data_IF_633650095204
#
_entry.id   IF_633650095204
#
_cell.length_a   1.000
_cell.length_b   1.000
_cell.length_c   1.000
_cell.angle_alpha   90.00
_cell.angle_beta   90.00
_cell.angle_gamma   90.00
#
_symmetry.space_group_name_H-M   'P 1'
#
loop_
_entity.id
_entity.type
_entity.pdbx_description
1 polymer ?
#
# COMPACT_ATOMS: atom_id res chain seq x y z
N UNK A 1 16.42 11.08 -16.11
CA UNK A 1 16.51 11.08 -14.40
C UNK A 1 18.21 10.53 -14.36
N UNK A 2 18.88 11.86 -13.71
CA UNK A 2 20.31 11.59 -12.83
C UNK A 2 20.15 10.52 -12.38
N UNK A 3 20.63 9.23 -11.91
CA UNK A 3 21.06 8.44 -11.34
C UNK A 3 21.39 8.65 -10.69
N UNK A 4 21.24 7.78 -8.78
CA UNK A 4 22.24 8.81 -7.86
C UNK A 4 23.89 8.03 -7.80
N UNK A 5 23.94 7.28 -8.65
CA UNK A 5 25.53 6.57 -8.62
C UNK A 5 25.96 8.14 -9.59
N UNK A 6 27.61 7.67 -9.09
CA UNK A 6 28.66 9.19 -9.44
C UNK A 6 29.69 8.33 -9.80
N UNK A 7 30.46 8.72 -9.99
CA UNK A 7 32.16 8.12 -10.61
C UNK A 7 33.07 9.17 -9.62
N UNK A 8 32.81 10.38 -9.43
CA UNK A 8 33.45 11.78 -8.75
C UNK A 8 32.82 12.95 -8.21
N UNK A 9 33.34 13.04 -7.49
CA UNK A 9 32.55 14.44 -7.09
C UNK A 9 31.63 15.84 -7.41
N UNK A 10 32.69 15.77 -8.84
CA UNK A 10 31.82 16.43 -9.90
C UNK A 10 30.10 15.89 -10.15
N UNK A 11 29.90 14.72 -10.35
CA UNK A 11 28.78 14.75 -10.90
C UNK A 11 27.73 14.88 -9.18
N UNK A 12 28.00 15.57 -8.48
CA UNK A 12 27.41 15.74 -7.02
C UNK A 12 27.16 17.13 -6.79
N UNK A 13 25.46 17.66 -6.60
CA UNK A 13 25.60 18.69 -6.97
C UNK A 13 25.04 19.54 -5.37
N UNK A 14 25.81 20.05 -4.39
CA UNK A 14 25.82 20.52 -3.24
C UNK A 14 24.58 21.27 -3.22
N UNK A 15 23.35 21.11 -1.99
CA UNK A 15 22.13 21.50 -1.79
C UNK A 15 21.30 21.37 -3.24
N UNK A 16 21.64 20.11 -3.92
CA UNK A 16 20.10 19.51 -4.62
C UNK A 16 19.35 18.86 -4.46
N UNK A 17 18.27 18.76 -4.46
CA UNK A 17 17.31 17.66 -4.03
C UNK A 17 16.38 17.22 -5.31
N UNK A 18 16.49 16.13 -5.31
CA UNK A 18 15.85 15.45 -6.43
C UNK A 18 14.53 15.02 -6.23
N UNK A 19 13.41 15.01 -6.71
CA UNK A 19 12.57 14.02 -6.27
C UNK A 19 12.37 12.73 -6.21
N UNK A 20 13.36 11.94 -6.73
CA UNK A 20 14.03 10.07 -6.25
C UNK A 20 14.94 10.16 -5.19
N UNK A 21 15.64 11.29 -4.76
CA UNK A 21 16.35 11.15 -3.67
C UNK A 21 15.70 11.47 -2.39
N UNK A 22 16.15 11.09 -1.14
CA UNK A 22 15.63 10.84 0.11
C UNK A 22 16.43 12.00 0.79
N UNK A 23 17.08 12.50 0.09
CA UNK A 23 17.40 13.81 1.26
C UNK A 23 18.59 14.93 0.00
N UNK A 24 19.04 15.48 0.59
CA UNK A 24 19.85 16.20 0.09
C UNK A 24 21.14 16.50 -0.18
N UNK A 25 22.23 16.45 -1.31
CA UNK A 25 23.07 15.81 -1.61
C UNK A 25 24.27 17.37 -0.95
N UNK A 26 25.47 16.90 -0.36
CA UNK A 26 25.96 17.75 0.35
C UNK A 26 27.28 17.97 -1.06
N UNK A 27 27.56 17.34 -1.87
CA UNK A 27 28.71 17.57 -3.21
C UNK A 27 30.08 16.60 -3.38
N UNK A 28 29.53 15.67 -2.27
CA UNK A 28 30.71 14.70 -2.22
C UNK A 28 30.34 13.26 -2.64
N UNK A 29 30.95 12.53 -3.92
CA UNK A 29 30.99 11.13 -4.29
C UNK A 29 31.59 9.70 -3.11
N UNK A 30 30.61 9.04 -2.86
CA UNK A 30 31.06 8.26 -1.12
C UNK A 30 30.95 6.98 -2.07
N UNK A 31 32.11 6.23 -1.69
CA UNK A 31 31.42 4.68 -1.74
C UNK A 31 30.04 3.96 -1.16
N UNK A 32 29.06 3.30 -1.69
CA UNK A 32 28.14 2.50 -1.02
C UNK A 32 28.78 1.25 -0.59
N UNK A 33 28.77 0.81 -1.55
CA UNK A 33 28.97 -0.64 -2.07
C UNK A 33 30.25 -0.84 -2.41
N UNK A 34 31.00 -2.21 -2.73
CA UNK A 34 32.22 -2.88 -2.95
C UNK A 34 32.58 -2.03 -4.80
N UNK A 35 31.44 -1.87 -5.29
CA UNK A 35 31.46 -1.50 -6.55
C UNK A 35 30.72 -0.25 -7.08
N UNK A 36 29.78 0.25 -6.17
CA UNK A 36 28.82 1.32 -6.87
C UNK A 36 29.44 2.94 -5.51
N UNK A 37 29.79 3.50 -6.19
CA UNK A 37 29.73 5.40 -5.66
C UNK A 37 28.39 5.53 -5.57
N UNK A 38 27.81 6.71 -4.53
CA UNK A 38 26.73 7.56 -4.89
C UNK A 38 27.02 8.92 -4.35
N UNK A 39 26.27 9.52 -4.56
CA UNK A 39 26.31 10.94 -4.01
C UNK A 39 25.63 11.16 -2.56
N UNK A 40 26.81 11.54 -1.57
CA UNK A 40 26.45 11.74 -0.20
C UNK A 40 25.03 12.94 -0.36
N UNK A 41 24.28 12.38 1.26
CA UNK A 41 23.28 13.28 0.86
C UNK A 41 22.97 13.30 2.37
N UNK A 42 22.39 14.73 2.97
CA UNK A 42 21.83 14.58 4.10
C UNK A 42 20.41 14.02 4.43
N UNK A 43 20.25 13.26 5.10
CA UNK A 43 19.36 12.56 5.21
C UNK A 43 19.02 11.50 6.38
N UNK A 44 18.18 10.92 6.80
CA UNK A 44 17.87 10.10 7.76
C UNK A 44 19.27 8.65 6.97
N UNK A 45 19.70 8.15 7.96
CA UNK A 45 20.64 7.06 7.78
C UNK A 45 20.35 5.87 8.45
N UNK A 46 20.31 4.62 7.84
CA UNK A 46 20.83 4.27 6.25
C UNK A 46 19.39 4.45 5.59
N UNK A 47 19.47 5.43 4.54
CA UNK A 47 18.95 5.88 3.50
C UNK A 47 17.90 4.11 2.78
N UNK A 48 17.02 4.65 2.67
CA UNK A 48 15.56 3.56 2.26
C UNK A 48 16.01 3.09 0.54
N UNK A 49 16.15 1.63 0.52
CA UNK A 49 16.43 1.25 -0.60
C UNK A 49 15.67 0.69 -1.57
N UNK A 50 15.71 1.46 -3.07
CA UNK A 50 14.96 1.65 -3.67
C UNK A 50 14.98 0.20 -4.64
N UNK A 51 14.26 -1.69 -3.48
CA UNK A 51 14.36 -3.07 -3.28
C UNK A 51 12.74 -2.95 -4.16
N UNK A 52 12.46 -3.88 -4.87
CA UNK A 52 11.16 -4.57 -5.22
C UNK A 52 10.84 -5.12 -4.09
N UNK A 53 9.54 -5.39 -4.26
CA UNK A 53 9.01 -5.50 -2.75
C UNK A 53 8.94 -7.29 -2.93
N UNK A 54 8.91 -7.70 -1.75
CA UNK A 54 9.27 -9.56 -1.45
C UNK A 54 8.12 -10.42 -2.40
N UNK A 55 8.51 -10.96 -3.05
CA UNK A 55 7.79 -12.15 -3.89
C UNK A 55 7.84 -13.64 -3.06
N UNK A 56 7.21 -14.28 -2.75
CA UNK A 56 5.81 -14.07 -2.44
C UNK A 56 5.50 -12.67 -1.23
N UNK A 57 4.36 -11.93 -1.36
CA UNK A 57 3.86 -11.36 -0.14
C UNK A 57 3.69 -11.53 1.12
N UNK A 58 4.60 -10.93 2.11
CA UNK A 58 4.85 -11.44 3.94
C UNK A 58 3.40 -12.01 4.20
N UNK A 59 2.37 -10.83 3.58
CA UNK A 59 0.55 -10.42 4.55
C UNK A 59 0.01 -11.68 3.20
N UNK A 60 0.58 -12.55 2.66
CA UNK A 60 -0.69 -13.54 2.09
C UNK A 60 -2.02 -13.90 2.76
N UNK A 61 -1.66 -14.16 3.68
CA UNK A 61 -2.91 -14.74 5.23
C UNK A 61 -3.52 -13.92 5.22
N UNK A 62 -3.81 -12.34 4.72
CA UNK A 62 -4.77 -11.55 4.87
C UNK A 62 -6.00 -11.62 3.73
N UNK A 63 -5.78 -12.32 2.78
CA UNK A 63 -6.74 -13.10 1.83
C UNK A 63 -7.89 -13.49 2.84
N UNK A 64 -7.50 -13.83 4.24
CA UNK A 64 -8.69 -15.01 4.84
C UNK A 64 -9.07 -13.69 6.09
N UNK A 65 -8.74 -12.40 5.58
CA UNK A 65 -9.51 -11.56 6.96
C UNK A 65 -10.88 -11.03 6.12
N UNK A 66 -11.43 -10.50 7.78
CA UNK A 66 -12.95 -10.09 7.44
C UNK A 66 -13.32 -8.79 7.63
N UNK A 67 -14.00 -7.63 6.52
CA UNK A 67 -14.31 -6.67 6.72
C UNK A 67 -16.01 -6.17 7.42
N UNK A 68 -15.81 -5.86 8.29
CA UNK A 68 -17.79 -5.61 8.65
C UNK A 68 -18.00 -3.83 8.21
N UNK A 69 -18.81 -3.80 7.34
CA UNK A 69 -19.11 -2.41 6.77
C UNK A 69 -20.13 -1.70 7.51
N UNK A 70 -19.91 -1.18 7.81
CA UNK A 70 -21.50 -0.43 8.57
C UNK A 70 -21.88 1.31 8.09
N UNK A 71 -23.07 1.47 6.93
CA UNK A 71 -23.32 1.70 6.47
C UNK A 71 -24.81 2.53 6.88
N UNK A 72 -24.64 4.22 7.31
CA UNK A 72 -26.05 4.39 7.66
C UNK A 72 -26.88 5.62 6.52
N UNK A 73 -27.69 5.91 6.20
CA UNK A 73 -28.27 6.70 5.17
C UNK A 73 -29.06 7.34 6.09
N UNK A 74 -29.69 8.74 5.46
CA UNK A 74 -30.35 9.81 5.88
C UNK A 74 -31.25 10.55 4.74
N UNK A 75 -32.74 10.70 4.81
CA UNK A 75 -33.10 11.37 4.17
C UNK A 75 -33.87 12.28 4.83
N UNK A 76 -33.18 13.76 5.24
CA UNK A 76 -33.60 14.29 6.05
C UNK A 76 -34.67 15.18 5.37
N UNK A 77 -35.48 15.43 4.59
CA UNK A 77 -36.57 15.82 3.44
C UNK A 77 -37.57 15.29 3.82
N UNK A 78 -37.15 13.83 4.10
CA UNK A 78 -38.51 12.47 4.04
C UNK A 78 -38.52 12.18 5.80
N UNK A 79 -37.73 12.92 6.88
CA UNK A 79 -37.51 12.47 8.30
C UNK A 79 -36.86 10.90 8.52
N UNK A 80 -36.37 10.75 7.52
CA UNK A 80 -36.06 9.69 7.11
C UNK A 80 -34.81 8.41 7.43
N UNK A 81 -34.29 7.94 8.45
CA UNK A 81 -33.04 7.04 8.47
C UNK A 81 -32.84 5.55 8.44
N UNK A 82 -31.94 5.08 7.80
CA UNK A 82 -31.47 3.63 7.72
C UNK A 82 -30.61 3.48 8.02
N UNK A 83 -29.84 1.56 8.21
CA UNK A 83 -28.65 1.20 7.96
C UNK A 83 -28.66 -0.05 7.19
N UNK A 84 -27.50 -0.64 7.20
CA UNK A 84 -27.26 -1.57 6.19
C UNK A 84 -27.13 -2.92 7.26
N UNK A 85 -27.38 -2.51 8.18
CA UNK A 85 -26.86 -4.00 9.64
C UNK A 85 -29.08 -3.73 10.48
N UNK A 86 -29.74 -4.54 9.67
CA UNK A 86 -30.98 -4.93 10.52
C UNK A 86 -30.54 -5.47 12.08
N UNK A 87 -31.95 -5.18 13.05
CA UNK A 87 -31.84 -5.87 14.16
C UNK A 87 -31.18 -7.35 14.45
N UNK A 88 -32.22 -8.06 13.80
CA UNK A 88 -32.45 -9.44 13.14
C UNK A 88 -30.86 -10.17 12.90
N UNK A 89 -30.05 -9.29 12.40
CA UNK A 89 -29.18 -10.34 11.27
C UNK A 89 -27.90 -10.56 12.14
N UNK A 90 -27.92 -11.94 11.81
CA UNK A 90 -26.49 -13.02 12.26
C UNK A 90 -25.44 -12.32 12.02
N UNK A 91 -24.50 -12.29 13.22
CA UNK A 91 -23.30 -11.62 13.17
C UNK A 91 -21.83 -12.54 12.79
N UNK A 92 -22.60 -13.81 12.60
CA UNK A 92 -21.73 -15.09 12.03
C UNK A 92 -22.09 -15.16 10.46
N UNK A 93 -22.15 -14.53 9.99
CA UNK A 93 -22.63 -14.38 8.58
C UNK A 93 -21.21 -14.35 7.64
N UNK A 94 -21.05 -14.50 6.32
CA UNK A 94 -20.21 -13.84 5.20
C UNK A 94 -21.12 -13.14 4.18
N UNK A 95 -20.89 -12.81 3.77
CA UNK A 95 -21.38 -12.19 2.15
C UNK A 95 -21.36 -13.00 0.79
N UNK A 96 -22.44 -13.63 0.29
CA UNK A 96 -22.07 -14.52 -0.74
C UNK A 96 -23.40 -13.77 -1.43
N UNK A 97 -22.99 -13.77 -2.85
CA UNK A 97 -24.16 -12.69 -4.11
C UNK A 97 -25.43 -13.71 -4.21
N UNK A 98 -25.28 -15.07 -4.21
CA UNK A 98 -26.58 -15.74 -3.76
C UNK A 98 -27.33 -16.18 -2.52
N UNK A 99 -26.43 -16.63 -1.51
CA UNK A 99 -26.60 -17.35 -0.29
C UNK A 99 -26.94 -16.45 0.83
N UNK A 100 -25.96 -15.13 0.78
CA UNK A 100 -26.60 -14.42 1.85
C UNK A 100 -26.05 -13.15 1.45
N UNK A 101 -26.81 -12.10 0.85
CA UNK A 101 -26.31 -10.89 0.15
C UNK A 101 -26.79 -9.87 0.74
N UNK A 102 -27.66 -9.75 1.85
CA UNK A 102 -27.46 -8.94 3.03
C UNK A 102 -26.42 -8.83 4.27
N UNK A 103 -25.38 -9.91 4.37
CA UNK A 103 -24.31 -10.24 5.15
C UNK A 103 -23.55 -8.86 4.86
N UNK A 104 -23.75 -7.87 5.68
CA UNK A 104 -22.23 -6.78 5.67
C UNK A 104 -20.83 -7.50 5.94
N UNK A 105 -20.44 -8.80 6.09
CA UNK A 105 -19.21 -9.04 6.67
C UNK A 105 -18.77 -9.69 5.53
N UNK A 106 -17.62 -9.44 4.65
CA UNK A 106 -16.95 -9.88 3.78
C UNK A 106 -15.58 -10.24 4.32
N UNK A 107 -15.32 -11.25 3.57
CA UNK A 107 -13.68 -12.09 3.34
C UNK A 107 -13.05 -11.05 2.02
N UNK A 108 -11.90 -10.83 2.46
CA UNK A 108 -10.83 -9.96 1.40
C UNK A 108 -11.06 -10.91 0.02
N UNK A 109 -10.45 -12.40 0.44
CA UNK A 109 -10.37 -13.13 -1.06
C UNK A 109 -11.84 -13.62 -1.42
N UNK A 110 -12.51 -13.25 -1.40
CA UNK A 110 -14.16 -13.40 -1.95
C UNK A 110 -14.21 -11.81 -2.85
N UNK A 111 -14.03 -10.58 -2.58
CA UNK A 111 -14.20 -9.39 -3.01
C UNK A 111 -13.32 -9.92 -4.40
N UNK A 112 -11.96 -10.14 -4.06
CA UNK A 112 -11.05 -10.14 -5.16
C UNK A 112 -12.06 -11.15 -6.34
N UNK A 113 -12.19 -12.30 -5.80
CA UNK A 113 -12.36 -13.34 -6.88
C UNK A 113 -13.62 -12.86 -7.37
N UNK A 114 -14.70 -12.41 -6.82
CA UNK A 114 -15.68 -11.62 -7.53
C UNK A 114 -15.46 -10.68 -8.27
N UNK A 115 -14.68 -9.63 -8.34
CA UNK A 115 -13.79 -8.43 -9.25
C UNK A 115 -13.00 -9.21 -10.00
N UNK A 116 -12.65 -11.54 -10.66
CA UNK A 116 -12.07 -11.40 -11.35
C UNK A 116 -10.42 -11.75 -10.89
N UNK A 117 -9.74 -11.26 -9.87
CA UNK A 117 -8.90 -10.65 -9.59
C UNK A 117 -7.94 -11.92 -8.76
N UNK A 118 -6.71 -11.95 -8.75
CA UNK A 118 -5.74 -13.12 -7.86
C UNK A 118 -5.42 -12.20 -6.79
N UNK A 119 -5.95 -12.32 -5.69
CA UNK A 119 -5.49 -11.85 -4.35
C UNK A 119 -3.74 -11.26 -4.07
N UNK A 120 -3.30 -13.47 -4.46
CA UNK A 120 -2.02 -13.20 -4.23
C UNK A 120 -0.71 -12.55 -5.19
N UNK A 121 -1.13 -11.88 -6.16
CA UNK A 121 -0.50 -11.33 -7.03
C UNK A 121 -0.42 -9.84 -6.68
N UNK A 122 -1.59 -9.41 -6.49
CA UNK A 122 -1.59 -7.74 -6.26
C UNK A 122 -1.65 -7.51 -4.58
N UNK A 123 -1.43 -9.01 -3.98
CA UNK A 123 -0.80 -8.60 -2.57
C UNK A 123 0.86 -8.50 -2.48
N UNK A 124 1.38 -8.22 -3.03
CA UNK A 124 3.10 -8.15 -3.61
C UNK A 124 3.08 -6.47 -4.14
N UNK A 125 2.67 -5.79 -4.79
CA UNK A 125 2.83 -4.41 -4.61
C UNK A 125 1.68 -3.56 -4.24
N UNK A 126 0.04 -3.95 -4.18
CA UNK A 126 -0.75 -3.26 -3.87
C UNK A 126 -1.86 -3.12 -4.96
#
# INVERSE_FOLDING_TARGET
TRSAYCHSDQGCKKGWMDPQSKGIQTGRCIPYDERRKTCEISAWCPAEEGKDAPRPALLRSAENFTVLIKNNIDFPGHNYTTRNILPDLNVSCTFHKTRNPQCPIFRLGDIFQEAGENFSEVAVQG
#
